data_IF_984926026128
#
_entry.id   IF_984926026128
#
_cell.length_a   1.000
_cell.length_b   1.000
_cell.length_c   1.000
_cell.angle_alpha   90.00
_cell.angle_beta   90.00
_cell.angle_gamma   90.00
#
_symmetry.space_group_name_H-M   'P 1'
#
loop_
_entity.id
_entity.type
_entity.pdbx_description
1 polymer ?
#
# COMPACT_ATOMS: atom_id res chain seq x y z
N UNK A 1 -29.57 20.46 -4.44
CA UNK A 1 -30.00 19.59 -4.73
C UNK A 1 -30.49 18.64 -3.83
N UNK A 2 -32.00 17.86 -3.79
CA UNK A 2 -32.91 17.43 -3.00
C UNK A 2 -32.12 16.20 -3.07
N UNK A 3 -30.98 15.64 -2.55
CA UNK A 3 -30.51 14.37 -2.84
C UNK A 3 -29.40 13.51 -3.74
N UNK A 4 -29.49 12.54 -3.50
CA UNK A 4 -28.76 11.70 -4.71
C UNK A 4 -29.30 10.61 -4.97
N UNK A 5 -29.25 10.26 -6.56
CA UNK A 5 -29.69 9.24 -7.21
C UNK A 5 -28.38 8.36 -7.59
N UNK A 6 -28.47 7.21 -7.28
CA UNK A 6 -27.70 6.11 -7.20
C UNK A 6 -28.12 5.46 -8.45
N UNK A 7 -27.76 5.15 -9.63
CA UNK A 7 -27.79 4.01 -10.39
C UNK A 7 -26.96 2.46 -10.74
N UNK A 8 -27.42 1.67 -9.83
CA UNK A 8 -26.90 0.52 -10.26
C UNK A 8 -27.43 -0.46 -10.91
N UNK A 9 -26.49 -1.77 -11.38
CA UNK A 9 -27.49 -2.69 -12.13
C UNK A 9 -28.43 -3.78 -11.55
N UNK A 10 -28.96 -3.17 -10.39
CA UNK A 10 -29.85 -3.96 -9.61
C UNK A 10 -31.20 -2.86 -9.83
N UNK A 11 -30.88 -1.92 -10.20
CA UNK A 11 -31.85 -0.67 -9.72
C UNK A 11 -31.45 0.98 -9.54
N UNK A 12 -32.21 1.88 -9.98
CA UNK A 12 -31.91 3.02 -9.14
C UNK A 12 -31.82 3.29 -7.94
N UNK A 13 -31.34 3.76 -6.82
CA UNK A 13 -31.52 3.95 -4.93
C UNK A 13 -31.60 6.07 -5.45
N UNK A 14 -32.29 6.16 -4.21
CA UNK A 14 -32.05 7.80 -4.01
C UNK A 14 -32.12 7.99 -2.57
N UNK A 15 -31.29 8.70 -2.07
CA UNK A 15 -30.59 8.71 -0.86
C UNK A 15 -30.75 10.44 -0.62
N UNK A 16 -31.53 11.06 0.36
CA UNK A 16 -30.47 12.39 1.10
C UNK A 16 -28.95 12.79 1.21
N UNK A 17 -27.98 12.04 1.70
CA UNK A 17 -26.85 12.00 1.56
C UNK A 17 -25.97 10.67 1.33
N UNK A 18 -24.97 10.73 0.64
CA UNK A 18 -24.07 9.67 0.18
C UNK A 18 -22.34 9.62 0.73
N UNK A 19 -22.32 9.00 1.38
CA UNK A 19 -20.80 8.33 1.81
C UNK A 19 -20.15 7.08 1.34
N UNK A 20 -18.89 7.75 0.42
CA UNK A 20 -18.32 7.38 -0.62
C UNK A 20 -17.31 6.41 0.85
N UNK A 21 -17.42 5.22 1.14
CA UNK A 21 -16.29 4.56 2.14
C UNK A 21 -15.85 3.30 1.01
N UNK A 22 -15.37 3.75 -0.17
CA UNK A 22 -15.08 2.85 -1.45
C UNK A 22 -13.62 2.40 -1.09
N UNK A 23 -12.97 3.23 -0.27
CA UNK A 23 -10.85 3.58 -0.40
C UNK A 23 -10.49 3.96 -1.38
N UNK A 24 -9.29 3.98 -1.48
CA UNK A 24 -8.08 4.70 -2.21
C UNK A 24 -7.02 4.03 -2.90
N UNK A 25 -7.06 2.96 -2.41
CA UNK A 25 -5.92 1.34 -2.94
C UNK A 25 -7.23 0.91 -3.70
N UNK A 26 -8.03 1.24 -4.73
CA UNK A 26 -8.57 0.25 -5.74
C UNK A 26 -8.62 -0.35 -6.69
N UNK A 27 -8.23 0.55 -7.24
CA UNK A 27 -7.70 0.18 -9.55
C UNK A 27 -6.38 -0.18 -9.26
N UNK A 28 -5.90 -1.21 -9.59
CA UNK A 28 -4.38 -1.68 -9.57
C UNK A 28 -4.23 -0.25 -11.28
N UNK A 29 -2.41 0.20 -10.70
CA UNK A 29 -1.79 0.69 -12.10
C UNK A 29 -0.74 -0.41 -12.33
N UNK A 30 -1.50 -0.53 -14.17
CA UNK A 30 -0.44 -1.59 -14.78
C UNK A 30 0.03 -0.49 -15.26
N UNK A 31 1.71 -0.72 -15.33
CA UNK A 31 2.67 0.43 -16.35
C UNK A 31 2.73 -0.29 -18.00
N UNK A 32 2.73 0.94 -18.40
CA UNK A 32 2.83 0.47 -19.98
C UNK A 32 4.40 0.07 -20.47
N UNK A 33 4.57 -1.04 -20.52
CA UNK A 33 5.74 -1.59 -20.42
C UNK A 33 5.82 -2.63 -21.61
N UNK A 34 6.73 -2.43 -22.79
CA UNK A 34 7.07 -2.93 -24.32
C UNK A 34 6.56 -4.58 -24.15
N UNK A 35 5.56 -4.79 -24.85
CA UNK A 35 5.64 -6.65 -24.85
C UNK A 35 5.06 -7.15 -23.43
N UNK A 36 4.51 -6.25 -22.30
CA UNK A 36 4.08 -6.98 -20.93
C UNK A 36 2.45 -7.80 -21.36
N UNK A 37 1.46 -7.13 -22.34
CA UNK A 37 0.52 -8.22 -22.57
C UNK A 37 1.07 -9.69 -22.88
N UNK A 38 2.56 -9.61 -24.39
CA UNK A 38 2.18 -10.58 -24.76
C UNK A 38 2.93 -11.97 -23.73
N UNK A 39 3.44 -11.65 -22.43
CA UNK A 39 3.57 -12.61 -21.41
C UNK A 39 2.97 -13.40 -21.80
N UNK A 40 3.75 -15.03 -22.03
CA UNK A 40 3.17 -16.20 -21.97
C UNK A 40 2.77 -17.00 -21.10
N UNK A 41 3.48 -16.78 -19.82
CA UNK A 41 2.74 -17.04 -18.52
C UNK A 41 0.91 -16.17 -17.88
N UNK A 42 1.10 -16.70 -16.88
CA UNK A 42 -0.08 -16.03 -16.18
C UNK A 42 0.53 -14.26 -15.35
N UNK A 43 -0.16 -13.42 -15.87
CA UNK A 43 0.11 -11.96 -15.80
C UNK A 43 -1.11 -11.43 -14.77
N UNK A 44 -0.86 -10.96 -13.65
CA UNK A 44 -1.50 -10.30 -12.64
C UNK A 44 -1.03 -9.38 -11.88
N UNK A 45 -2.15 -8.50 -11.33
CA UNK A 45 -1.74 -7.70 -10.11
C UNK A 45 -1.89 -8.20 -8.90
N UNK A 46 -0.58 -7.61 -7.72
CA UNK A 46 -1.21 -7.84 -6.85
C UNK A 46 -2.57 -7.94 -6.22
N UNK A 47 -3.19 -6.88 -6.33
CA UNK A 47 -4.36 -6.93 -5.96
C UNK A 47 -5.71 -7.70 -6.64
N UNK A 48 -5.49 -8.35 -7.51
CA UNK A 48 -6.31 -9.63 -8.42
C UNK A 48 -5.59 -10.62 -7.98
N UNK A 49 -5.22 -10.99 -7.35
CA UNK A 49 -4.03 -12.53 -7.30
C UNK A 49 -5.15 -13.50 -8.09
N UNK A 50 -4.31 -14.06 -8.80
CA UNK A 50 -5.19 -15.40 -9.56
C UNK A 50 -4.38 -16.73 -8.31
N UNK A 51 -5.63 -17.27 -7.62
CA UNK A 51 -5.32 -18.17 -7.13
C UNK A 51 -4.84 -19.81 -7.36
N UNK A 52 -5.41 -19.88 -8.77
CA UNK A 52 -5.71 -21.21 -9.44
C UNK A 52 -3.69 -21.40 -9.83
N UNK A 53 -2.82 -20.36 -9.81
CA UNK A 53 -1.54 -20.69 -10.24
C UNK A 53 -0.84 -21.21 -9.03
N UNK A 54 -0.40 -22.69 -9.83
CA UNK A 54 0.73 -23.14 -9.00
C UNK A 54 2.28 -22.62 -8.40
N UNK A 55 2.60 -22.23 -7.15
CA UNK A 55 3.57 -21.24 -6.73
C UNK A 55 4.86 -22.18 -6.61
N UNK A 56 4.71 -23.44 -6.04
CA UNK A 56 5.87 -24.33 -5.62
C UNK A 56 6.46 -24.54 -6.57
N UNK A 57 8.09 -24.42 -6.40
CA UNK A 57 8.83 -24.67 -7.40
C UNK A 57 8.88 -23.74 -8.84
N UNK A 58 7.89 -22.78 -9.02
CA UNK A 58 7.88 -22.12 -10.02
C UNK A 58 8.65 -20.89 -10.03
N UNK A 59 9.26 -20.39 -10.96
CA UNK A 59 10.20 -18.95 -11.24
C UNK A 59 9.24 -17.72 -11.39
N UNK A 60 8.96 -17.14 -10.34
CA UNK A 60 7.98 -15.79 -10.43
C UNK A 60 8.94 -14.49 -10.72
N UNK A 61 8.09 -13.78 -10.98
CA UNK A 61 8.77 -12.26 -11.26
C UNK A 61 8.19 -11.35 -10.66
N UNK A 62 8.36 -10.51 -9.97
CA UNK A 62 7.89 -9.35 -9.06
C UNK A 62 8.21 -8.30 -9.34
N UNK A 63 7.64 -7.46 -9.59
CA UNK A 63 7.98 -5.85 -10.22
C UNK A 63 7.46 -4.86 -9.67
N UNK A 64 8.29 -4.21 -8.66
CA UNK A 64 8.13 -3.05 -7.91
C UNK A 64 8.47 -4.10 -5.77
N UNK A 65 9.06 -2.79 -5.42
CA UNK A 65 9.39 -3.31 -3.78
C UNK A 65 8.35 -2.21 -3.00
N UNK A 66 7.45 -2.03 -3.19
CA UNK A 66 6.37 -1.17 -2.58
C UNK A 66 5.85 -2.15 -1.27
N UNK A 67 5.07 -1.86 -0.38
CA UNK A 67 3.90 -2.75 0.23
C UNK A 67 3.21 -3.92 0.59
N UNK A 68 3.04 -4.04 -0.98
CA UNK A 68 2.25 -5.51 -1.90
C UNK A 68 3.88 -6.35 -2.00
N UNK A 69 4.74 -6.00 -2.48
CA UNK A 69 6.01 -6.36 -2.48
C UNK A 69 6.74 -7.22 -1.55
N UNK A 70 7.14 -6.22 -0.44
CA UNK A 70 7.80 -6.80 0.74
C UNK A 70 6.82 -7.58 1.61
N UNK A 71 5.10 -7.75 1.53
CA UNK A 71 4.99 -8.67 2.01
C UNK A 71 4.61 -10.16 1.39
N UNK A 72 4.35 -9.63 0.15
CA UNK A 72 4.03 -11.13 -1.10
C UNK A 72 5.60 -11.82 -1.11
N UNK A 73 6.81 -11.37 -1.51
CA UNK A 73 8.26 -11.76 -1.16
C UNK A 73 8.47 -13.33 -0.26
N UNK A 74 7.90 -12.62 0.67
CA UNK A 74 8.51 -13.61 1.89
C UNK A 74 7.45 -14.57 1.87
N UNK A 75 6.27 -14.41 1.34
CA UNK A 75 5.26 -15.65 1.50
C UNK A 75 5.38 -16.53 0.07
N UNK A 76 5.94 -15.82 -0.63
CA UNK A 76 6.59 -16.69 -2.04
C UNK A 76 7.57 -17.69 -1.61
N UNK A 77 8.57 -17.35 -1.25
CA UNK A 77 9.48 -17.93 -0.64
C UNK A 77 9.38 -19.42 0.05
N UNK A 78 8.60 -18.86 1.35
CA UNK A 78 7.38 -19.79 2.02
C UNK A 78 7.26 -21.11 1.20
N UNK A 79 6.58 -20.89 0.25
CA UNK A 79 6.01 -21.63 -0.77
C UNK A 79 6.82 -22.03 -1.93
N UNK A 80 7.97 -21.85 -1.73
CA UNK A 80 8.71 -22.80 -2.50
C UNK A 80 8.75 -22.46 -3.80
N UNK A 81 8.79 -20.76 -3.82
CA UNK A 81 8.94 -20.62 -5.53
C UNK A 81 10.35 -19.83 -5.35
N UNK A 82 10.53 -19.39 -6.52
CA UNK A 82 12.11 -18.99 -7.19
C UNK A 82 11.44 -17.82 -7.44
N UNK A 83 11.80 -16.61 -6.87
CA UNK A 83 11.57 -15.23 -6.94
C UNK A 83 12.43 -14.17 -8.23
N UNK A 84 12.47 -13.46 -8.75
CA UNK A 84 13.15 -12.99 -9.52
C UNK A 84 12.53 -11.28 -9.26
N UNK A 85 13.01 -10.18 -8.27
CA UNK A 85 12.48 -9.31 -7.44
C UNK A 85 12.89 -8.13 -8.52
N UNK A 86 12.11 -7.34 -9.03
CA UNK A 86 13.11 -6.61 -10.27
C UNK A 86 12.59 -5.00 -9.37
N UNK A 87 13.56 -4.39 -8.86
CA UNK A 87 13.57 -3.10 -7.82
C UNK A 87 14.02 -1.61 -8.71
N UNK A 88 12.77 -0.98 -8.63
CA UNK A 88 13.15 0.37 -9.91
C UNK A 88 13.89 1.40 -8.54
N UNK A 89 13.34 1.57 -7.64
CA UNK A 89 13.63 2.00 -6.19
C UNK A 89 14.01 1.53 -5.14
N UNK A 90 14.67 1.08 -4.24
CA UNK A 90 14.65 0.31 -2.90
C UNK A 90 13.66 0.86 -1.76
N UNK A 91 13.00 0.40 -0.72
CA UNK A 91 12.10 1.18 0.07
C UNK A 91 12.88 1.23 1.74
N UNK A 92 12.41 2.46 2.23
CA UNK A 92 12.83 2.34 4.11
C UNK A 92 12.18 1.30 4.54
N UNK A 93 12.76 0.07 5.23
CA UNK A 93 11.77 -0.69 6.20
C UNK A 93 12.51 -0.81 7.61
N UNK A 94 11.69 -0.65 8.05
CA UNK A 94 11.87 -0.69 9.77
C UNK A 94 11.64 -2.13 10.50
N UNK A 95 11.74 -2.12 11.41
CA UNK A 95 11.34 -3.73 12.11
C UNK A 95 9.99 -3.45 12.49
N UNK A 96 8.91 -4.49 11.90
CA UNK A 96 7.76 -4.59 12.50
C UNK A 96 7.35 -5.48 13.74
N UNK A 97 8.53 -5.89 14.38
CA UNK A 97 7.68 -6.47 15.91
C UNK A 97 7.15 -7.46 15.88
N UNK A 98 6.81 -8.11 14.44
CA UNK A 98 5.43 -8.26 15.19
C UNK A 98 5.15 -9.65 16.15
N UNK A 99 4.04 -9.93 16.95
CA UNK A 99 3.86 -11.39 17.62
C UNK A 99 2.78 -11.62 17.70
N UNK A 100 2.79 -13.04 18.25
CA UNK A 100 1.39 -13.27 18.45
C UNK A 100 1.13 -13.03 19.69
N UNK A 101 -0.27 -12.72 19.51
CA UNK A 101 -1.37 -12.53 21.12
C UNK A 101 -0.66 -13.84 22.16
N UNK A 102 -0.27 -14.04 23.48
CA UNK A 102 -0.54 -15.25 23.94
C UNK A 102 -1.79 -14.95 24.43
N UNK A 103 -2.30 -16.63 24.88
CA UNK A 103 -3.39 -17.53 25.52
C UNK A 103 -3.95 -16.25 26.29
N UNK A 104 -3.06 -16.18 27.09
CA UNK A 104 -3.50 -15.39 28.29
C UNK A 104 -3.90 -14.10 28.33
N UNK A 105 -3.67 -13.12 27.24
CA UNK A 105 -3.51 -12.00 26.63
C UNK A 105 -5.31 -11.96 26.00
N UNK A 106 -5.04 -13.38 25.15
CA UNK A 106 -6.63 -13.36 24.69
C UNK A 106 -7.73 -13.38 25.54
N UNK A 107 -7.42 -14.30 26.56
CA UNK A 107 -8.79 -14.33 27.70
C UNK A 107 -8.91 -13.08 28.21
N UNK A 108 -7.77 -12.64 28.63
CA UNK A 108 -7.80 -11.14 29.55
C UNK A 108 -8.41 -9.92 28.40
N UNK A 109 -8.71 -10.04 26.79
CA UNK A 109 -8.95 -8.93 26.14
C UNK A 109 -10.81 -10.36 26.29
N UNK A 110 -11.08 -11.31 25.99
CA UNK A 110 -12.45 -11.69 25.83
C UNK A 110 -13.33 -11.35 27.58
N UNK A 111 -12.16 -11.22 28.69
CA UNK A 111 -12.95 -11.13 30.00
C UNK A 111 -12.93 -9.44 29.95
N UNK A 112 -12.30 -8.83 29.86
CA UNK A 112 -12.05 -7.36 30.14
C UNK A 112 -11.93 -6.54 28.88
N UNK A 113 -13.19 -5.87 28.90
CA UNK A 113 -13.05 -4.79 27.47
C UNK A 113 -12.11 -3.81 28.13
N UNK A 114 -11.72 -3.13 28.96
CA UNK A 114 -11.04 -2.08 29.59
C UNK A 114 -9.44 -2.56 28.87
N UNK A 115 -8.95 -3.72 28.96
CA UNK A 115 -8.13 -4.23 28.35
C UNK A 115 -7.80 -3.97 26.99
N UNK A 116 -8.49 -4.36 26.24
CA UNK A 116 -8.31 -3.54 24.70
C UNK A 116 -8.77 -2.25 24.65
N UNK A 117 -9.03 -1.52 25.20
CA UNK A 117 -9.68 -0.28 25.18
C UNK A 117 -7.79 0.20 25.65
N UNK A 118 -7.09 -0.35 26.40
CA UNK A 118 -6.01 0.35 27.13
C UNK A 118 -4.47 -0.21 25.99
N UNK A 119 -4.69 -1.49 25.37
CA UNK A 119 -3.67 -1.61 24.28
C UNK A 119 -4.03 -0.64 22.59
N UNK A 120 -5.59 -0.50 23.00
CA UNK A 120 -5.65 0.51 21.69
C UNK A 120 -5.02 1.69 21.88
N UNK A 121 -5.12 2.47 23.39
CA UNK A 121 -4.21 4.10 23.78
C UNK A 121 -2.76 3.97 23.49
N UNK A 122 -1.87 2.70 24.05
CA UNK A 122 -0.46 2.46 23.70
C UNK A 122 -0.42 1.99 22.37
N UNK A 123 -0.77 1.66 21.35
CA UNK A 123 -0.91 1.44 20.00
C UNK A 123 -1.04 2.88 19.16
N UNK A 124 -1.54 3.34 20.04
CA UNK A 124 -2.11 5.15 19.42
C UNK A 124 -0.80 5.66 19.81
N UNK A 125 -0.70 5.93 21.19
CA UNK A 125 0.50 6.66 21.93
C UNK A 125 2.03 6.60 20.68
N UNK A 126 2.31 5.42 20.65
CA UNK A 126 3.73 4.27 20.08
C UNK A 126 3.00 5.15 18.59
N UNK A 127 1.83 4.99 18.03
CA UNK A 127 1.88 5.70 16.18
C UNK A 127 2.70 7.09 16.60
N UNK A 128 1.73 7.46 17.34
CA UNK A 128 1.99 9.59 17.32
C UNK A 128 3.30 9.62 17.50
N UNK A 129 4.57 9.13 18.54
CA UNK A 129 5.55 9.11 18.98
C UNK A 129 6.72 9.40 17.43
N UNK A 130 5.93 8.42 16.59
CA UNK A 130 6.38 8.71 14.76
C UNK A 130 6.59 10.00 14.34
N UNK A 131 5.43 10.54 14.85
CA UNK A 131 4.88 12.15 13.70
C UNK A 131 6.00 12.74 13.66
N UNK A 132 6.83 13.33 14.42
CA UNK A 132 7.86 14.09 14.49
C UNK A 132 9.13 13.39 13.71
N UNK A 133 9.17 12.20 12.74
CA UNK A 133 10.17 11.70 12.31
C UNK A 133 9.38 11.87 10.80
N UNK A 134 8.68 12.77 10.62
CA UNK A 134 7.49 12.82 9.36
C UNK A 134 7.35 14.50 9.28
N UNK A 135 7.06 14.59 10.32
CA UNK A 135 6.42 16.43 10.22
C UNK A 135 7.61 17.32 10.11
N UNK A 136 8.81 16.77 9.59
CA UNK A 136 9.45 17.94 9.09
C UNK A 136 10.78 17.89 10.19
N UNK A 137 10.85 17.50 11.62
CA UNK A 137 12.13 17.71 12.62
C UNK A 137 13.05 16.40 11.94
N UNK A 138 14.06 16.98 12.14
CA UNK A 138 15.45 16.90 11.21
C UNK A 138 16.13 15.28 11.62
N UNK A 139 15.92 15.88 13.39
CA UNK A 139 17.11 14.54 14.65
C UNK A 139 15.82 13.62 14.60
N UNK A 140 14.61 13.68 14.84
CA UNK A 140 13.74 12.58 14.89
C UNK A 140 13.63 11.80 13.27
N UNK A 141 13.72 12.35 11.95
CA UNK A 141 13.81 11.95 11.01
C UNK A 141 15.51 10.97 10.39
N UNK A 142 16.69 11.67 11.35
CA UNK A 142 18.04 11.09 11.23
C UNK A 142 17.41 9.64 12.27
N UNK A 143 17.11 9.75 13.51
CA UNK A 143 17.26 8.60 14.40
C UNK A 143 16.22 7.41 13.63
N UNK A 144 15.10 7.92 13.42
CA UNK A 144 14.11 6.74 12.25
C UNK A 144 14.81 5.95 10.60
N UNK A 145 15.91 6.98 10.41
CA UNK A 145 16.62 6.31 9.61
C UNK A 145 17.90 6.19 9.80
N UNK A 146 18.09 5.99 11.20
CA UNK A 146 19.71 5.03 11.75
C UNK A 146 18.32 3.55 12.10
N UNK A 147 17.13 3.78 12.54
CA UNK A 147 16.98 2.21 12.81
C UNK A 147 16.89 1.53 11.65
N UNK A 148 16.13 2.38 10.61
CA UNK A 148 16.10 1.46 9.27
C UNK A 148 17.53 0.70 8.57
N UNK A 149 17.98 1.88 8.41
CA UNK A 149 19.76 1.46 8.30
C UNK A 149 20.33 0.15 8.97
N UNK A 150 20.03 0.39 10.63
CA UNK A 150 20.57 -0.24 11.43
C UNK A 150 19.75 -2.16 11.26
N UNK A 151 18.23 -1.96 10.97
CA UNK A 151 17.55 -3.06 10.77
C UNK A 151 18.13 -3.79 9.03
N UNK A 152 18.37 -2.84 8.38
CA UNK A 152 18.86 -3.38 7.38
C UNK A 152 20.29 -4.13 6.91
N UNK A 153 21.15 -3.57 7.84
CA UNK A 153 23.03 -3.90 7.89
C UNK A 153 22.75 -5.41 8.76
N UNK A 154 21.78 -5.39 9.96
CA UNK A 154 21.61 -6.31 10.84
C UNK A 154 20.98 -7.75 9.70
N UNK A 155 20.20 -7.52 8.99
CA UNK A 155 19.48 -8.89 8.53
C UNK A 155 20.10 -9.11 6.98
N UNK A 156 21.08 -8.16 6.40
CA UNK A 156 22.30 -7.78 4.98
C UNK A 156 23.05 -7.99 5.02
N UNK A 157 24.02 -9.26 5.30
CA UNK A 157 25.48 -9.12 5.55
C UNK A 157 26.35 -8.65 4.02
N UNK A 158 25.91 -9.16 3.20
CA UNK A 158 26.61 -9.01 1.82
C UNK A 158 26.45 -7.47 1.77
N UNK A 159 27.50 -6.83 0.93
CA UNK A 159 27.68 -5.57 1.32
C UNK A 159 27.61 -5.19 -0.30
N UNK A 160 27.00 -5.42 -1.51
CA UNK A 160 26.42 -5.30 -2.26
C UNK A 160 25.04 -5.25 -2.62
N UNK A 161 24.99 -6.25 -2.03
CA UNK A 161 23.32 -6.42 -1.83
C UNK A 161 22.57 -5.44 -0.79
N UNK A 162 23.33 -4.95 -0.16
CA UNK A 162 22.87 -4.11 1.10
C UNK A 162 23.21 -2.70 0.35
N UNK A 163 24.17 -2.28 -0.50
CA UNK A 163 24.25 -1.53 -1.32
C UNK A 163 22.64 -0.74 -2.07
N UNK A 164 22.16 -2.06 -2.70
CA UNK A 164 21.32 -2.24 -4.07
C UNK A 164 19.83 -1.72 -2.89
N UNK A 165 19.70 -2.56 -1.81
CA UNK A 165 18.64 -2.11 -1.00
C UNK A 165 18.56 -0.74 0.16
N UNK A 166 19.48 0.00 0.00
CA UNK A 166 19.78 1.55 1.04
C UNK A 166 18.74 2.48 -0.79
N UNK A 167 18.02 2.89 0.36
CA UNK A 167 17.66 4.15 -0.68
C UNK A 167 18.07 5.63 -0.73
N UNK A 168 18.11 5.91 -1.89
CA UNK A 168 19.30 7.39 -2.07
C UNK A 168 18.15 8.53 -1.62
N UNK A 169 16.95 8.49 -1.17
CA UNK A 169 16.30 9.46 -1.12
C UNK A 169 16.13 9.96 0.84
N UNK A 170 15.50 10.59 1.13
CA UNK A 170 15.01 11.20 2.53
C UNK A 170 14.40 10.28 2.93
N UNK A 171 14.60 10.03 4.49
CA UNK A 171 13.55 9.38 4.96
C UNK A 171 12.31 10.11 4.88
N UNK A 172 11.24 9.04 5.10
CA UNK A 172 9.48 10.14 5.24
C UNK A 172 9.06 10.05 3.50
N UNK A 173 9.91 10.38 2.66
CA UNK A 173 9.86 11.09 1.41
C UNK A 173 8.57 10.02 0.47
N UNK A 174 8.65 8.95 0.93
CA UNK A 174 7.70 7.68 0.41
C UNK A 174 7.40 6.73 1.88
N UNK A 175 5.99 6.26 1.80
CA UNK A 175 5.86 5.74 2.86
C UNK A 175 6.93 4.97 3.46
N UNK A 176 7.41 4.83 4.69
CA UNK A 176 8.20 3.80 5.22
C UNK A 176 7.49 2.27 5.56
N UNK A 177 8.00 1.57 5.17
CA UNK A 177 7.34 0.00 4.95
C UNK A 177 8.03 -0.57 6.63
N UNK A 178 7.24 -1.76 6.90
CA UNK A 178 7.20 -2.95 8.47
C UNK A 178 7.35 -3.52 7.69
N UNK A 179 8.72 -4.44 8.00
CA UNK A 179 8.61 -6.02 7.95
C UNK A 179 9.64 -6.35 8.46
N UNK A 180 9.24 -7.67 9.55
CA UNK A 180 11.19 -8.42 10.08
C UNK A 180 11.38 -9.75 9.18
N UNK A 181 10.41 -9.60 7.87
CA UNK A 181 10.85 -11.04 7.05
C UNK A 181 11.41 -10.83 5.66
N UNK A 182 11.22 -9.68 5.11
CA UNK A 182 11.40 -9.32 3.83
C UNK A 182 12.76 -9.47 4.09
N UNK A 183 14.02 -8.84 4.34
CA UNK A 183 15.48 -8.78 3.96
C UNK A 183 15.85 -10.32 4.15
N UNK A 184 15.47 -11.02 5.09
CA UNK A 184 15.20 -12.86 5.34
C UNK A 184 15.26 -13.15 4.44
N UNK A 185 14.00 -13.33 3.93
CA UNK A 185 13.58 -13.47 1.96
C UNK A 185 14.84 -13.35 1.03
N UNK A 186 14.87 -12.04 0.42
CA UNK A 186 15.63 -11.23 -0.30
C UNK A 186 16.99 -11.90 -0.17
N UNK A 187 17.56 -11.77 1.22
CA UNK A 187 19.16 -12.78 1.18
C UNK A 187 19.00 -14.22 1.02
N UNK A 188 18.22 -15.09 0.89
CA UNK A 188 17.67 -16.62 0.81
C UNK A 188 18.61 -17.10 -0.91
N UNK A 189 18.51 -18.31 -1.24
CA UNK A 189 18.72 -18.06 -2.23
C UNK A 189 17.69 -18.50 -3.30
N UNK A 190 16.78 -18.29 -2.89
CA UNK A 190 15.46 -18.20 -3.60
C UNK A 190 15.18 -17.23 -4.10
N UNK A 191 15.58 -15.87 -4.11
CA UNK A 191 15.45 -14.50 -4.40
C UNK A 191 16.49 -14.32 -5.47
N UNK A 192 15.92 -13.72 -6.61
CA UNK A 192 17.33 -12.48 -7.29
C UNK A 192 16.86 -11.53 -6.97
N UNK A 193 17.48 -10.55 -6.84
CA UNK A 193 17.61 -8.56 -6.80
C UNK A 193 18.19 -8.21 -7.70
N UNK A 194 17.10 -8.18 -8.86
CA UNK A 194 17.55 -7.09 -9.90
C UNK A 194 16.99 -6.01 -9.74
N UNK A 195 18.26 -5.05 -9.55
CA UNK A 195 18.24 -3.98 -8.98
C UNK A 195 18.08 -2.69 -9.90
N UNK A 196 17.11 -3.31 -11.01
CA UNK A 196 16.68 -2.12 -12.35
C UNK A 196 15.17 -2.31 -12.20
N UNK A 197 15.02 -0.86 -13.26
CA UNK A 197 13.18 -1.62 -13.77
C UNK A 197 13.27 -2.20 -15.00
N UNK A 198 11.89 -3.10 -14.99
CA UNK A 198 11.44 -4.14 -15.92
C UNK A 198 11.08 -2.52 -17.28
N UNK A 199 12.09 -2.87 -17.94
CA UNK A 199 12.28 -2.31 -19.20
C UNK A 199 11.28 -3.16 -20.66
N UNK A 200 11.29 -4.25 -21.05
CA UNK A 200 10.54 -5.18 -21.69
C UNK A 200 10.38 -6.57 -21.28
N UNK A 201 9.27 -7.05 -21.73
CA UNK A 201 9.14 -8.71 -21.69
C UNK A 201 9.02 -9.26 -23.21
N UNK A 202 9.67 -10.53 -23.45
CA UNK A 202 9.86 -11.29 -24.56
C UNK A 202 9.25 -12.41 -24.32
N UNK A 203 7.78 -12.90 -24.42
CA UNK A 203 7.75 -14.31 -24.26
C UNK A 203 7.58 -14.53 -23.02
N UNK A 204 8.42 -15.34 -22.16
CA UNK A 204 8.52 -15.37 -20.60
C UNK A 204 10.19 -15.13 -20.11
N UNK A 205 10.70 -13.73 -21.15
CA UNK A 205 11.33 -13.50 -20.52
C UNK A 205 11.40 -11.37 -20.19
N UNK A 206 11.47 -11.31 -19.08
CA UNK A 206 11.79 -10.31 -18.50
C UNK A 206 13.41 -9.62 -18.62
N UNK A 207 13.18 -8.05 -19.55
CA UNK A 207 14.32 -7.86 -19.73
C UNK A 207 14.55 -6.48 -18.95
N UNK A 208 15.69 -6.32 -17.93
CA UNK A 208 15.60 -5.07 -17.24
C UNK A 208 16.28 -4.29 -17.72
N UNK A 209 16.57 -3.15 -16.89
CA UNK A 209 16.86 -1.54 -17.91
C UNK A 209 18.37 -1.77 -17.61
N UNK A 210 18.56 -2.69 -16.56
CA UNK A 210 20.19 -3.44 -16.79
C UNK A 210 20.86 -3.86 -17.86
N UNK A 211 19.89 -4.49 -18.71
CA UNK A 211 20.06 -5.35 -19.93
C UNK A 211 19.77 -6.89 -19.68
N UNK A 212 19.89 -7.22 -17.94
CA UNK A 212 20.16 -8.70 -17.55
C UNK A 212 18.26 -8.88 -18.30
N UNK A 213 18.63 -10.57 -18.24
CA UNK A 213 17.77 -10.69 -18.68
C UNK A 213 16.67 -12.49 -18.00
N UNK A 214 15.87 -12.54 -17.51
CA UNK A 214 15.30 -13.26 -16.37
C UNK A 214 13.90 -14.08 -17.11
N UNK A 215 13.81 -15.44 -17.25
CA UNK A 215 13.18 -16.15 -17.69
C UNK A 215 12.08 -16.58 -16.42
N UNK A 216 11.01 -16.31 -15.74
CA UNK A 216 9.87 -16.80 -15.58
C UNK A 216 8.92 -17.33 -16.06
N UNK A 217 7.83 -18.06 -14.89
CA UNK A 217 7.01 -18.78 -15.06
C UNK A 217 5.99 -17.68 -15.30
N UNK A 218 5.62 -17.31 -14.10
CA UNK A 218 4.74 -16.14 -13.59
C UNK A 218 5.05 -14.97 -13.24
N UNK A 219 4.32 -13.56 -13.67
CA UNK A 219 4.16 -11.97 -13.73
C UNK A 219 3.52 -11.61 -12.77
N UNK A 220 3.97 -11.15 -11.48
CA UNK A 220 3.27 -10.49 -10.49
C UNK A 220 3.52 -8.87 -10.40
N UNK A 221 2.56 -8.16 -10.94
CA UNK A 221 2.80 -6.83 -10.88
C UNK A 221 2.52 -5.96 -9.39
N UNK A 222 3.63 -5.74 -8.65
CA UNK A 222 3.20 -4.73 -6.98
C UNK A 222 3.42 -3.44 -7.35
N UNK A 223 2.74 -2.93 -8.38
CA UNK A 223 3.23 -1.74 -9.10
C UNK A 223 2.24 -0.68 -8.77
N UNK A 224 1.41 -0.81 -7.17
CA UNK A 224 0.00 -0.09 -6.98
C UNK A 224 -0.38 0.10 -7.38
N UNK A 225 -1.16 1.37 -7.27
CA UNK A 225 -2.74 1.55 -7.28
C UNK A 225 -2.58 3.35 -7.90
N UNK A 226 -3.88 3.70 -9.07
CA UNK A 226 -4.21 5.08 -8.98
C UNK A 226 -4.84 5.63 -8.29
N UNK A 227 -3.52 6.56 -7.19
CA UNK A 227 -3.98 6.75 -5.76
C UNK A 227 -4.21 8.93 -5.51
N UNK A 228 -3.61 8.80 -7.24
CA UNK A 228 -3.85 10.29 -7.23
C UNK A 228 -5.18 10.51 -8.31
N UNK A 229 -5.47 10.45 -8.49
CA UNK A 229 -7.12 10.00 -9.49
C UNK A 229 -8.32 9.01 -8.98
N UNK A 230 -9.15 9.14 -7.98
CA UNK A 230 -9.95 7.93 -8.00
C UNK A 230 -11.07 7.77 -9.05
N UNK A 231 -10.74 6.87 -9.37
CA UNK A 231 -11.49 5.60 -10.43
C UNK A 231 -13.62 6.40 -10.26
N UNK A 232 -13.87 6.19 -9.18
CA UNK A 232 -15.07 6.64 -8.57
C UNK A 232 -15.51 7.90 -8.92
N UNK A 233 -14.64 9.08 -8.49
CA UNK A 233 -14.86 10.41 -9.21
C UNK A 233 -15.37 10.90 -10.22
N UNK A 234 -15.25 10.24 -11.58
CA UNK A 234 -15.59 10.06 -12.61
C UNK A 234 -17.29 9.75 -12.80
N UNK A 235 -17.70 9.00 -11.67
CA UNK A 235 -19.48 8.55 -11.62
C UNK A 235 -19.95 9.55 -10.74
N UNK A 236 -18.90 10.25 -9.58
CA UNK A 236 -20.00 11.06 -9.26
C UNK A 236 -20.16 12.38 -9.44
N UNK A 237 -21.75 12.64 -9.95
CA UNK A 237 -21.75 14.32 -10.83
C UNK A 237 -22.82 15.66 -9.39
N UNK A 238 -22.00 16.14 -9.17
CA UNK A 238 -22.16 17.54 -8.33
C UNK A 238 -23.09 18.69 -9.09
N UNK A 239 -23.39 19.97 -8.55
CA UNK A 239 -23.97 20.85 -9.72
C UNK A 239 -23.31 21.18 -11.23
N UNK A 240 -22.06 21.57 -10.63
CA UNK A 240 -21.14 22.00 -11.79
C UNK A 240 -20.61 21.13 -12.68
N UNK A 241 -19.98 19.14 -12.40
CA UNK A 241 -19.77 18.89 -12.93
C UNK A 241 -19.39 17.39 -12.15
N UNK A 242 -18.61 16.68 -12.68
CA UNK A 242 -17.90 15.44 -11.70
C UNK A 242 -17.01 15.95 -10.57
N UNK A 243 -16.75 14.89 -10.07
CA UNK A 243 -15.94 15.25 -8.55
C UNK A 243 -14.33 14.98 -9.91
N UNK A 244 -14.44 14.29 -10.48
CA UNK A 244 -13.08 14.54 -11.11
C UNK A 244 -12.44 15.21 -12.27
N UNK A 245 -13.83 16.31 -12.74
CA UNK A 245 -13.22 17.54 -13.44
C UNK A 245 -12.51 18.32 -11.84
N UNK A 246 -13.82 18.24 -10.90
CA UNK A 246 -13.42 19.63 -10.08
C UNK A 246 -12.21 19.09 -9.15
N UNK A 247 -11.55 17.92 -9.00
CA UNK A 247 -10.01 17.51 -9.06
C UNK A 247 -9.08 17.58 -10.13
N UNK A 248 -9.42 18.26 -10.90
CA UNK A 248 -8.57 17.99 -12.32
C UNK A 248 -6.73 18.76 -11.93
N UNK A 249 -6.77 19.59 -10.75
CA UNK A 249 -6.01 20.54 -10.25
C UNK A 249 -5.38 19.74 -8.77
N UNK A 250 -5.70 18.85 -8.49
CA UNK A 250 -5.30 18.18 -7.06
C UNK A 250 -6.65 17.62 -6.33
N UNK A 251 -6.99 16.94 -5.58
CA UNK A 251 -7.60 16.64 -4.58
C UNK A 251 -7.74 17.31 -3.56
N UNK A 252 -8.76 17.79 -3.20
CA UNK A 252 -9.31 18.73 -2.17
C UNK A 252 -10.30 18.74 -1.24
N UNK A 253 -10.42 18.52 -0.47
CA UNK A 253 -11.63 18.52 0.54
C UNK A 253 -11.34 19.17 1.83
N UNK A 254 -12.25 19.59 2.46
CA UNK A 254 -12.82 20.33 3.91
C UNK A 254 -12.45 18.95 4.65
N UNK A 255 -12.01 18.89 5.82
CA UNK A 255 -11.43 17.91 6.80
C UNK A 255 -11.12 16.56 6.41
N UNK A 256 -10.90 16.50 4.89
CA UNK A 256 -10.68 15.43 4.30
C UNK A 256 -12.03 14.27 4.33
N UNK A 257 -12.91 15.27 3.97
CA UNK A 257 -14.97 14.72 3.87
C UNK A 257 -15.45 15.18 2.88
N UNK A 258 -15.46 16.31 3.31
CA UNK A 258 -16.51 17.21 2.61
C UNK A 258 -15.99 18.22 1.30
N UNK A 259 -16.96 17.83 0.24
CA UNK A 259 -15.88 18.45 -1.09
C UNK A 259 -17.21 20.05 -1.51
N UNK A 260 -16.46 20.78 -1.82
CA UNK A 260 -17.29 22.06 -2.37
C UNK A 260 -17.76 21.90 -3.27
N UNK A 261 -19.30 22.27 -4.13
CA UNK A 261 -20.04 21.82 -5.06
C UNK A 261 -20.62 20.67 -5.18
N UNK A 262 -20.94 19.76 -3.43
CA UNK A 262 -21.28 18.18 -3.70
C UNK A 262 -21.74 18.49 -2.61
N UNK A 263 -22.86 18.68 -2.33
CA UNK A 263 -24.03 18.99 -1.41
C UNK A 263 -24.05 17.60 -0.86
N UNK A 264 -24.35 17.12 0.93
CA UNK A 264 -24.39 15.85 0.88
C UNK A 264 -23.65 14.86 0.77
N UNK A 265 -22.15 15.10 0.15
CA UNK A 265 -21.23 13.81 -0.11
C UNK A 265 -20.13 14.40 0.92
N UNK A 266 -19.93 12.74 1.31
CA UNK A 266 -19.23 12.61 2.42
C UNK A 266 -18.21 11.45 1.77
N UNK A 267 -16.70 11.92 2.11
CA UNK A 267 -15.43 10.44 1.71
C UNK A 267 -14.98 9.98 2.99
N UNK A 268 -15.15 8.84 3.08
CA UNK A 268 -14.37 8.34 4.28
C UNK A 268 -12.78 7.96 3.95
N UNK A 269 -11.46 8.15 4.57
CA UNK A 269 -10.17 8.16 4.09
C UNK A 269 -9.81 9.16 2.58
N UNK A 270 -10.58 10.09 2.93
CA UNK A 270 -10.38 11.04 1.41
C UNK A 270 -9.93 12.01 1.37
N UNK A 271 -9.41 12.87 0.38
CA UNK A 271 -7.92 13.75 -0.05
C UNK A 271 -7.30 14.18 1.77
N UNK A 272 -6.08 13.73 1.95
CA UNK A 272 -5.19 14.14 2.80
C UNK A 272 -5.54 13.17 4.27
N UNK A 273 -6.58 12.34 4.22
CA UNK A 273 -6.90 11.11 5.07
C UNK A 273 -5.93 10.68 6.37
N UNK A 274 -4.49 10.52 4.80
CA UNK A 274 -4.00 9.33 5.07
C UNK A 274 -2.87 9.58 6.07
N UNK A 275 -2.66 8.98 7.15
CA UNK A 275 -1.30 9.02 8.32
C UNK A 275 -0.33 8.39 8.00
N UNK A 276 0.81 8.70 8.19
CA UNK A 276 1.97 7.97 7.45
C UNK A 276 2.40 7.69 8.46
N UNK A 277 2.22 7.64 10.27
CA UNK A 277 2.79 7.59 11.09
C UNK A 277 1.85 6.42 12.03
N UNK A 278 0.52 6.71 12.05
CA UNK A 278 -0.38 5.84 12.40
C UNK A 278 -1.53 5.51 11.68
N UNK A 279 -2.88 4.14 12.19
CA UNK A 279 -3.32 4.03 12.04
C UNK A 279 -4.44 4.91 10.84
N UNK A 280 -4.88 4.21 10.35
CA UNK A 280 -6.23 5.07 8.50
C UNK A 280 -7.34 5.06 9.44
N UNK A 281 -7.46 3.42 9.88
CA UNK A 281 -8.71 3.55 11.17
C UNK A 281 -9.25 4.64 11.70
N UNK A 282 -8.08 5.12 12.56
CA UNK A 282 -8.34 6.52 13.65
C UNK A 282 -9.22 7.52 13.09
N UNK A 283 -8.66 8.01 11.60
CA UNK A 283 -8.92 9.06 10.88
C UNK A 283 -10.88 8.58 10.17
N UNK A 284 -10.83 7.71 10.11
CA UNK A 284 -12.04 6.92 9.59
C UNK A 284 -13.23 7.02 10.20
N UNK A 285 -12.41 6.43 11.70
CA UNK A 285 -13.71 7.06 13.34
C UNK A 285 -14.32 8.05 13.42
N UNK A 286 -13.21 9.03 13.31
CA UNK A 286 -13.49 10.57 13.58
C UNK A 286 -14.38 11.22 12.25
N UNK A 287 -13.87 10.62 10.96
CA UNK A 287 -14.37 11.46 9.86
C UNK A 287 -16.86 10.40 10.14
N UNK A 288 -16.36 8.88 10.44
CA UNK A 288 -17.57 8.65 10.64
C UNK A 288 -18.45 9.36 12.10
N UNK A 289 -18.06 9.66 12.81
CA UNK A 289 -18.85 10.53 13.72
C UNK A 289 -18.93 11.83 13.33
N UNK A 290 -17.95 12.81 12.64
CA UNK A 290 -18.23 13.70 12.05
C UNK A 290 -19.61 13.68 10.77
N UNK A 291 -19.42 12.56 10.28
CA UNK A 291 -20.85 12.64 8.90
C UNK A 291 -21.72 12.14 9.64
N UNK A 292 -22.08 11.30 11.07
CA UNK A 292 -23.33 11.30 11.89
C UNK A 292 -23.45 12.41 12.33
N UNK A 293 -22.70 13.36 13.26
CA UNK A 293 -23.06 14.72 13.76
C UNK A 293 -23.83 15.27 12.68
N UNK A 294 -23.24 15.47 11.30
CA UNK A 294 -23.48 16.53 10.26
C UNK A 294 -25.17 16.18 9.48
N UNK A 295 -25.23 14.74 9.78
CA UNK A 295 -26.87 13.87 9.40
C UNK A 295 -27.22 13.64 10.21
N UNK A 296 -27.58 14.48 11.91
CA UNK A 296 -28.51 14.13 12.71
C UNK A 296 -28.78 15.98 12.92
#
# INVERSE_FOLDING_TARGET
GDGWRLRTPRGDLEAQALVLACGRLTEPTVPDIPGLEGFAGPLFHSARWDHSVKLAGARIGVVGTGASAVQIVPELVRRGAHVTLLQRTPAWIVPREARDYTDAERRAFAADPDALARLRSELFDEGEARFASRSGDPDAAADARRRAEAHLAAQVPDAALRAALTPDYAFGCKRVLLSDDFYPAVTSSAVTLEASALASVEGSTLVAASGARHEVDVLVLATGFSSSQQPYAHLVRGEEGTLAEHWSGGMTSFASTVVAGFPNLFVLDGPNASLGHNSSILMIEEQAEYVVRSLA
#
